data_IF_233065097676
#
_entry.id   IF_233065097676
#
_cell.length_a   1.000
_cell.length_b   1.000
_cell.length_c   1.000
_cell.angle_alpha   90.00
_cell.angle_beta   90.00
_cell.angle_gamma   90.00
#
_symmetry.space_group_name_H-M   'P 1'
#
loop_
_entity.id
_entity.type
_entity.pdbx_description
1 polymer ?
#
# COMPACT_ATOMS: atom_id res chain seq x y z
N UNK A 1 -9.38 11.41 -11.94
CA UNK A 1 -10.11 10.22 -11.55
C UNK A 1 -9.27 8.92 -11.57
N UNK A 2 -9.44 8.03 -11.54
CA UNK A 2 -8.61 6.51 -11.35
C UNK A 2 -8.82 6.23 -12.77
N UNK A 3 -8.20 5.31 -13.83
CA UNK A 3 -7.35 4.72 -14.76
C UNK A 3 -6.95 3.45 -14.45
N UNK A 4 -7.37 2.63 -15.59
CA UNK A 4 -6.56 1.34 -15.97
C UNK A 4 -5.34 2.06 -15.99
N UNK A 5 -4.22 1.01 -15.36
CA UNK A 5 -2.72 1.10 -14.92
C UNK A 5 -2.49 2.16 -14.02
N UNK A 6 -3.46 2.98 -13.42
CA UNK A 6 -2.82 3.70 -12.18
C UNK A 6 -2.40 2.59 -11.23
N UNK A 7 -1.36 3.15 -10.31
CA UNK A 7 -0.66 2.57 -9.35
C UNK A 7 -1.40 3.29 -7.66
N UNK A 8 -2.23 2.41 -7.11
CA UNK A 8 -3.13 3.40 -5.94
C UNK A 8 -2.98 2.41 -4.80
N UNK A 9 -3.38 2.98 -3.55
CA UNK A 9 -3.54 2.38 -2.22
C UNK A 9 -5.24 2.12 -2.74
N UNK A 10 -5.44 0.76 -1.81
CA UNK A 10 -6.79 0.39 -2.26
C UNK A 10 -7.21 -0.60 -0.69
N UNK A 11 -8.31 -0.18 -0.32
CA UNK A 11 -9.01 -0.53 1.08
C UNK A 11 -8.99 -2.00 0.79
N UNK A 12 -8.50 -2.65 1.94
CA UNK A 12 -9.01 -4.38 2.10
C UNK A 12 -10.14 -4.51 2.29
N UNK A 13 -10.74 -5.50 1.83
CA UNK A 13 -12.55 -5.37 1.30
C UNK A 13 -12.89 -6.26 2.71
N UNK A 14 -12.04 -7.01 3.53
CA UNK A 14 -12.37 -7.42 4.67
C UNK A 14 -11.88 -6.75 5.92
N UNK A 15 -10.88 -6.39 5.96
CA UNK A 15 -10.22 -5.17 7.35
C UNK A 15 -10.15 -3.80 6.47
N UNK A 16 -11.26 -3.25 6.70
CA UNK A 16 -11.19 -2.12 6.00
C UNK A 16 -10.46 -0.84 6.56
N UNK A 17 -9.80 -1.05 7.85
CA UNK A 17 -9.00 -0.18 8.39
C UNK A 17 -7.27 -0.35 7.36
N UNK A 18 -6.78 -1.33 6.64
CA UNK A 18 -5.35 -1.62 5.93
C UNK A 18 -5.81 -1.22 4.54
N UNK A 19 -4.76 -0.64 3.85
CA UNK A 19 -4.91 0.09 2.74
C UNK A 19 -3.42 -0.54 2.37
N UNK A 20 -3.38 -0.95 0.98
CA UNK A 20 -2.61 -1.76 0.24
C UNK A 20 -2.04 -1.35 -1.24
N UNK A 21 -1.36 -1.44 -1.72
CA UNK A 21 -0.66 -0.55 -2.95
C UNK A 21 -0.96 -2.02 -4.12
N UNK A 22 -1.50 -1.29 -5.11
CA UNK A 22 -1.82 -2.26 -6.09
C UNK A 22 -2.02 -1.66 -7.46
N UNK A 23 -2.53 -2.26 -8.75
CA UNK A 23 -2.49 -1.13 -9.85
C UNK A 23 -4.25 -1.61 -10.37
N UNK A 24 -4.66 -0.62 -10.69
CA UNK A 24 -5.92 -0.54 -11.23
C UNK A 24 -5.85 -1.53 -13.11
N UNK A 25 -6.95 -2.72 -13.12
CA UNK A 25 -6.66 -3.65 -13.72
C UNK A 25 -8.00 -3.51 -14.50
N UNK A 26 -8.68 -2.90 -14.10
CA UNK A 26 -9.99 -3.05 -14.98
C UNK A 26 -11.07 -1.70 -14.13
N UNK A 27 -11.65 -1.63 -15.52
CA UNK A 27 -13.16 -0.44 -14.80
C UNK A 27 -14.51 -0.89 -14.82
N UNK A 28 -15.36 -0.95 -14.65
CA UNK A 28 -16.46 -0.97 -14.80
C UNK A 28 -17.82 -0.90 -13.85
N UNK A 29 -19.10 -0.47 -14.12
CA UNK A 29 -20.16 -0.81 -13.00
C UNK A 29 -19.91 0.99 -11.84
N UNK A 30 -18.92 1.82 -11.51
CA UNK A 30 -18.27 1.80 -10.97
C UNK A 30 -17.72 1.66 -9.97
N UNK A 31 -17.23 0.38 -10.14
CA UNK A 31 -16.29 -0.10 -9.40
C UNK A 31 -14.35 -0.23 -10.12
N UNK A 32 -14.03 -0.37 -9.40
CA UNK A 32 -12.41 -0.99 -10.64
C UNK A 32 -11.78 -2.40 -9.62
N UNK A 33 -11.10 -2.32 -10.40
CA UNK A 33 -10.11 -3.92 -9.98
C UNK A 33 -9.03 -3.76 -9.71
N UNK A 34 -8.12 -4.02 -8.87
CA UNK A 34 -7.29 -3.92 -8.08
C UNK A 34 -6.42 -5.26 -7.80
N UNK A 35 -5.36 -5.19 -8.57
CA UNK A 35 -4.24 -6.12 -8.58
C UNK A 35 -3.54 -5.67 -7.78
N UNK A 36 -3.37 -6.22 -6.24
CA UNK A 36 -2.68 -6.27 -5.21
C UNK A 36 -0.77 -6.57 -5.27
N UNK A 37 -0.33 -5.48 -4.81
CA UNK A 37 1.51 -6.33 -5.15
C UNK A 37 1.31 -7.23 -4.27
N UNK A 38 1.01 -7.89 -3.38
CA UNK A 38 0.98 -8.64 -1.87
C UNK A 38 0.26 -10.25 -3.26
N UNK A 39 -0.24 -10.10 -4.62
CA UNK A 39 -0.47 -11.05 -5.09
C UNK A 39 -2.32 -11.67 -5.24
N UNK A 40 -2.57 -10.88 -3.98
CA UNK A 40 -4.17 -10.79 -4.33
C UNK A 40 -5.05 -9.65 -5.40
N UNK A 41 -6.47 -10.20 -5.76
CA UNK A 41 -6.77 -9.59 -6.26
C UNK A 41 -8.64 -9.22 -5.84
N UNK A 42 -8.79 -7.62 -6.24
CA UNK A 42 -10.36 -7.58 -5.67
C UNK A 42 -10.89 -6.39 -6.11
N UNK A 43 -12.33 -6.12 -6.74
CA UNK A 43 -12.52 -4.98 -7.06
C UNK A 43 -13.24 -4.16 -5.81
N UNK A 44 -12.95 -3.34 -6.12
CA UNK A 44 -13.11 -2.05 -4.94
C UNK A 44 -13.70 -0.60 -5.66
N UNK A 45 -14.70 -0.05 -4.62
CA UNK A 45 -15.64 1.20 -5.13
C UNK A 45 -14.28 2.20 -5.20
N UNK A 46 -14.62 3.43 -5.80
CA UNK A 46 -14.33 4.57 -6.39
C UNK A 46 -13.99 5.20 -5.08
N UNK A 47 -14.39 4.94 -4.14
CA UNK A 47 -14.32 5.52 -2.88
C UNK A 47 -12.90 4.89 -1.93
N UNK A 48 -12.78 3.74 -2.22
CA UNK A 48 -11.93 2.74 -1.73
C UNK A 48 -10.79 2.87 -2.35
N UNK A 49 -10.30 3.81 -3.14
CA UNK A 49 -8.89 3.70 -3.46
C UNK A 49 -8.42 5.37 -3.40
N UNK A 50 -6.99 5.63 -3.44
CA UNK A 50 -6.18 6.71 -3.15
C UNK A 50 -5.27 6.51 -4.44
N UNK A 51 -4.70 7.52 -4.05
CA UNK A 51 -3.22 7.91 -4.80
C UNK A 51 -2.23 6.97 -3.98
N UNK A 52 -1.57 6.42 -4.85
CA UNK A 52 -0.16 5.84 -4.72
C UNK A 52 0.86 6.96 -3.69
N UNK A 53 0.63 7.40 -2.55
CA UNK A 53 1.23 8.27 -1.87
C UNK A 53 2.70 7.98 -0.78
N UNK A 54 3.20 6.94 -1.15
CA UNK A 54 4.63 7.25 -0.02
C UNK A 54 5.54 7.81 -0.01
N UNK A 55 5.95 8.52 0.75
CA UNK A 55 6.91 9.43 0.51
C UNK A 55 7.68 9.18 2.01
N UNK A 56 8.76 10.08 2.16
CA UNK A 56 9.42 10.27 3.03
C UNK A 56 8.54 10.56 4.37
N UNK A 57 8.41 10.53 5.54
CA UNK A 57 7.86 11.18 6.76
C UNK A 57 6.51 10.21 7.06
N UNK A 58 6.08 9.21 5.45
CA UNK A 58 5.04 8.24 5.70
C UNK A 58 4.63 7.11 6.88
N UNK A 59 3.93 7.23 7.32
CA UNK A 59 3.86 5.84 8.60
C UNK A 59 2.90 5.09 7.92
N UNK A 60 3.89 3.67 7.94
CA UNK A 60 3.64 2.66 7.30
C UNK A 60 3.74 1.51 8.06
N UNK A 61 3.13 -0.01 7.31
CA UNK A 61 3.39 -1.18 8.01
C UNK A 61 4.16 -1.69 7.28
N UNK A 62 5.48 -1.93 7.57
CA UNK A 62 6.10 -3.02 6.44
C UNK A 62 5.98 -4.72 6.62
N UNK A 63 6.71 -4.98 5.55
CA UNK A 63 6.30 -6.80 5.43
C UNK A 63 7.79 -7.37 5.79
N UNK A 64 8.34 -6.94 7.03
CA UNK A 64 9.55 -7.52 7.36
C UNK A 64 9.87 -8.43 6.63
N UNK A 65 11.73 -8.28 6.10
CA UNK A 65 12.16 -9.39 4.99
C UNK A 65 11.18 -10.13 4.22
N UNK A 66 10.68 -9.60 3.71
CA UNK A 66 9.30 -9.87 2.60
C UNK A 66 8.54 -11.34 3.78
N UNK A 67 8.61 -11.81 4.68
CA UNK A 67 7.88 -12.40 5.82
C UNK A 67 6.44 -12.46 5.54
N UNK A 68 5.81 -12.84 6.88
CA UNK A 68 4.43 -13.01 7.08
C UNK A 68 3.99 -11.87 7.97
N UNK A 69 4.75 -10.90 8.19
CA UNK A 69 4.28 -9.98 9.37
C UNK A 69 4.52 -8.59 9.14
N UNK A 70 3.63 -7.53 9.72
CA UNK A 70 3.73 -6.60 9.04
C UNK A 70 4.23 -5.65 10.34
N UNK A 71 5.03 -4.70 10.76
CA UNK A 71 5.50 -4.39 11.63
C UNK A 71 5.63 -2.68 10.76
N UNK A 72 4.88 -1.88 12.18
CA UNK A 72 4.69 -0.48 12.37
C UNK A 72 6.81 0.26 11.85
N UNK A 73 6.25 1.32 11.01
CA UNK A 73 8.00 2.16 11.27
C UNK A 73 7.28 3.36 10.52
N UNK A 74 8.22 4.39 9.98
CA UNK A 74 8.23 5.60 9.28
C UNK A 74 9.49 5.37 7.80
N UNK A 75 8.67 5.66 6.50
CA UNK A 75 9.57 6.31 5.86
C UNK A 75 10.56 7.20 5.72
N UNK A 76 12.11 6.94 6.12
CA UNK A 76 13.36 8.24 6.28
C UNK A 76 13.65 8.16 4.78
N UNK A 77 13.39 7.05 3.70
CA UNK A 77 14.25 7.61 2.22
C UNK A 77 13.71 6.65 1.29
N UNK A 78 13.03 7.41 -0.14
CA UNK A 78 12.59 7.10 -0.92
C UNK A 78 13.26 7.03 -2.55
N UNK A 79 13.16 6.08 -3.44
CA UNK A 79 13.69 6.53 -4.20
C UNK A 79 13.30 5.53 -5.46
N UNK A 80 12.51 6.05 -6.29
CA UNK A 80 11.42 5.23 -7.16
C UNK A 80 10.63 4.57 -6.23
N UNK A 81 10.62 2.83 -6.69
CA UNK A 81 9.53 2.13 -5.54
C UNK A 81 10.06 1.38 -4.49
N UNK A 82 11.54 1.69 -4.17
CA UNK A 82 12.38 1.35 -3.30
C UNK A 82 12.05 2.69 -1.74
N UNK A 83 12.26 1.91 -0.91
CA UNK A 83 12.09 2.78 0.78
C UNK A 83 12.72 2.17 1.44
N UNK A 84 13.20 3.21 2.33
CA UNK A 84 14.06 2.80 3.19
C UNK A 84 13.09 3.20 4.56
N UNK A 85 12.76 2.32 5.72
CA UNK A 85 11.70 1.85 6.48
C UNK A 85 12.49 2.37 8.33
N UNK A 86 12.46 3.05 9.07
CA UNK A 86 12.99 3.33 10.63
C UNK A 86 11.42 2.50 11.39
N UNK A 87 11.90 1.15 11.68
CA UNK A 87 10.71 0.48 12.54
C UNK A 87 10.84 1.33 14.01
N UNK A 88 9.56 1.17 14.67
CA UNK A 88 9.29 1.36 15.84
C UNK A 88 10.31 1.13 16.74
N UNK A 89 10.52 -0.50 16.74
CA UNK A 89 11.27 -1.42 17.26
C UNK A 89 12.87 -0.95 17.24
N UNK A 90 13.06 -0.06 16.55
CA UNK A 90 14.67 0.35 15.99
C UNK A 90 15.32 -0.13 15.15
N UNK A 91 14.52 -1.81 14.06
CA UNK A 91 14.84 -1.78 12.83
C UNK A 91 15.33 -1.18 11.77
N UNK A 92 15.74 -1.24 10.68
CA UNK A 92 15.57 -0.61 9.76
C UNK A 92 15.82 -1.29 8.49
N UNK A 93 14.93 -1.13 7.06
CA UNK A 93 15.20 -2.04 5.87
C UNK A 93 15.00 -1.05 5.04
N UNK A 94 15.79 -1.56 3.58
CA UNK A 94 15.46 -1.40 2.48
C UNK A 94 14.24 -2.33 2.06
N UNK A 95 13.24 -1.60 1.52
CA UNK A 95 11.99 -2.47 0.94
C UNK A 95 11.85 -1.81 -0.51
N UNK A 96 10.45 -2.54 -1.12
CA UNK A 96 9.62 -2.28 -1.81
C UNK A 96 8.10 -1.45 -1.32
N UNK A 97 7.78 -0.25 -2.04
CA UNK A 97 6.15 0.08 -1.39
C UNK A 97 5.43 -1.05 -1.72
N UNK A 98 5.53 -2.13 -2.41
CA UNK A 98 5.21 -3.03 -2.94
C UNK A 98 4.80 -3.94 -1.62
N UNK A 99 5.30 -3.96 -0.55
CA UNK A 99 6.07 -4.44 0.85
C UNK A 99 4.89 -4.08 1.83
N UNK A 100 4.34 -2.97 1.92
CA UNK A 100 3.60 -2.16 2.96
C UNK A 100 1.97 -2.20 3.09
N UNK A 101 1.78 -1.85 3.95
CA UNK A 101 0.41 -1.77 4.06
C UNK A 101 0.29 -0.24 5.57
N UNK A 102 -0.95 0.52 4.66
CA UNK A 102 -0.90 1.79 5.31
C UNK A 102 -2.30 1.75 6.46
N UNK A 103 -2.28 2.36 7.71
CA UNK A 103 -3.57 1.90 8.29
C UNK A 103 -4.48 3.28 7.83
N UNK A 104 -6.00 3.26 8.21
CA UNK A 104 -6.62 4.46 7.79
C UNK A 104 -6.33 5.18 8.69
N UNK A 105 -6.20 5.73 9.90
CA UNK A 105 -5.67 6.71 10.34
C UNK A 105 -4.64 7.44 9.93
N UNK A 106 -3.44 6.98 8.77
CA UNK A 106 -2.53 7.30 8.29
C UNK A 106 -2.54 7.79 6.90
N UNK A 107 -3.74 7.60 6.63
CA UNK A 107 -3.93 7.67 4.93
C UNK A 107 -4.87 8.88 4.47
#
# INVERSE_FOLDING_TARGET
>A
MPNVGDRVLAQWPVEKVWWYPGTIIGMSGGQVVVQFDDGDRSPVGLNEVRDLAVRVGTRVYGRWEGGGTYYPGKVSEAVGQAIHINYDDGDQEWTAVGMVRIHQDDI
#
